data_IF_587697639619
#
_entry.id   IF_587697639619
#
_cell.length_a   1.000
_cell.length_b   1.000
_cell.length_c   1.000
_cell.angle_alpha   90.00
_cell.angle_beta   90.00
_cell.angle_gamma   90.00
#
_symmetry.space_group_name_H-M   'P 1'
#
loop_
_entity.id
_entity.type
_entity.pdbx_description
1 polymer ?
#
# COMPACT_ATOMS: atom_id res chain seq x y z
N UNK A 1 -17.52 -4.74 -0.14
CA UNK A 1 -17.66 -5.08 0.89
C UNK A 1 -15.96 -5.07 1.33
N UNK A 2 -15.70 -5.33 2.39
CA UNK A 2 -14.29 -5.32 3.08
C UNK A 2 -13.84 -6.27 3.58
N UNK A 3 -12.35 -6.82 3.41
CA UNK A 3 -11.73 -7.51 3.72
C UNK A 3 -10.06 -6.97 4.99
N UNK A 4 -10.27 -7.87 5.96
CA UNK A 4 -9.09 -7.55 6.81
C UNK A 4 -7.91 -8.46 6.78
N UNK A 5 -7.25 -8.40 6.41
CA UNK A 5 -6.06 -9.14 6.63
C UNK A 5 -5.16 -9.23 8.01
N UNK A 6 -4.54 -10.07 8.53
CA UNK A 6 -3.99 -10.59 10.26
C UNK A 6 -2.94 -11.11 9.86
N UNK A 7 -1.42 -11.00 10.12
CA UNK A 7 -0.95 -11.31 10.20
C UNK A 7 0.03 -11.75 11.64
N UNK A 8 0.29 -13.39 11.79
CA UNK A 8 0.83 -13.56 12.78
C UNK A 8 1.86 -14.42 12.92
N UNK A 9 3.17 -13.93 14.48
CA UNK A 9 4.24 -14.22 14.10
C UNK A 9 5.51 -13.76 13.15
N UNK A 10 6.53 -14.02 13.70
CA UNK A 10 7.66 -13.36 12.92
C UNK A 10 7.57 -13.71 11.23
N UNK A 11 7.66 -14.92 10.75
CA UNK A 11 7.54 -15.05 9.14
C UNK A 11 5.79 -14.14 8.78
N UNK A 12 4.64 -14.64 9.51
CA UNK A 12 3.65 -14.02 9.07
C UNK A 12 3.72 -11.80 8.63
N UNK A 13 4.67 -12.08 9.63
CA UNK A 13 4.47 -10.24 9.56
C UNK A 13 5.51 -9.81 8.26
N UNK A 14 6.72 -10.35 8.13
CA UNK A 14 7.71 -9.91 7.56
C UNK A 14 7.23 -10.36 5.65
N UNK A 15 6.27 -11.00 5.87
CA UNK A 15 4.82 -11.47 4.24
C UNK A 15 4.53 -10.53 4.32
N UNK A 16 3.46 -10.36 5.08
CA UNK A 16 2.77 -9.27 5.63
C UNK A 16 3.17 -7.66 5.22
N UNK A 17 4.57 -7.62 5.46
CA UNK A 17 5.34 -5.88 5.10
C UNK A 17 5.27 -6.30 3.34
N UNK A 18 5.34 -7.08 2.84
CA UNK A 18 6.23 -7.10 1.18
C UNK A 18 4.74 -7.39 0.64
N UNK A 19 3.98 -8.18 1.14
CA UNK A 19 2.64 -7.84 0.24
C UNK A 19 1.78 -6.45 0.61
N UNK A 20 1.79 -5.82 1.49
CA UNK A 20 1.44 -4.33 1.45
C UNK A 20 2.45 -3.78 1.04
N UNK A 21 3.66 -3.84 0.96
CA UNK A 21 4.49 -2.85 -0.17
C UNK A 21 4.44 -3.04 -1.64
N UNK A 22 3.87 -4.39 -1.81
CA UNK A 22 3.34 -4.33 -3.36
C UNK A 22 2.02 -4.03 -3.53
N UNK A 23 1.33 -3.68 -2.51
CA UNK A 23 -0.02 -3.63 -2.50
C UNK A 23 -0.18 -1.95 -2.77
N UNK A 24 0.54 -1.67 -2.25
CA UNK A 24 0.84 0.14 -2.25
C UNK A 24 1.58 0.67 -3.45
N UNK A 25 2.48 0.12 -4.09
CA UNK A 25 2.60 -0.07 -5.45
C UNK A 25 2.24 -0.21 -6.77
N UNK A 26 1.17 -1.50 -6.54
CA UNK A 26 0.20 -1.40 -7.21
C UNK A 26 -0.96 -0.39 -7.52
N UNK A 27 -1.12 0.20 -6.91
CA UNK A 27 -2.95 0.80 -6.24
C UNK A 27 -1.68 2.57 -6.11
N UNK A 28 -0.44 2.72 -6.93
CA UNK A 28 0.07 4.46 -6.61
C UNK A 28 0.16 4.93 -4.87
N UNK A 29 0.19 4.09 -3.75
CA UNK A 29 -0.36 4.46 -3.12
C UNK A 29 1.49 4.49 -2.12
N UNK A 30 1.90 5.98 -1.86
CA UNK A 30 3.53 6.15 -1.14
C UNK A 30 3.05 5.89 0.20
N UNK A 31 4.65 5.57 0.82
CA UNK A 31 4.72 5.11 1.72
C UNK A 31 4.53 6.21 2.90
N UNK A 32 3.92 7.26 2.33
CA UNK A 32 3.38 7.71 3.43
C UNK A 32 2.10 8.10 3.71
N UNK A 33 1.18 7.25 2.69
CA UNK A 33 0.05 7.29 2.72
C UNK A 33 -0.60 8.09 1.46
N UNK A 34 -0.54 8.90 0.62
CA UNK A 34 -0.44 10.13 -0.06
C UNK A 34 -0.86 9.39 -1.80
N UNK A 35 -1.61 9.15 -2.87
CA UNK A 35 -1.72 8.85 -3.91
C UNK A 35 -0.58 9.72 -5.05
N UNK A 36 0.07 8.84 -5.13
CA UNK A 36 1.24 9.27 -6.36
C UNK A 36 1.13 10.16 -7.48
N UNK A 37 -0.71 9.89 -7.78
CA UNK A 37 -1.14 10.74 -9.07
C UNK A 37 -2.32 11.42 -8.79
N UNK A 38 -2.58 11.95 -7.39
CA UNK A 38 -3.84 12.93 -7.42
C UNK A 38 -3.04 14.41 -8.00
N UNK A 39 -2.29 14.74 -8.47
CA UNK A 39 -1.87 15.95 -8.83
C UNK A 39 -0.71 16.40 -9.97
N UNK A 40 -0.91 15.67 -10.42
CA UNK A 40 -0.54 16.26 -12.20
C UNK A 40 -1.11 16.87 -13.99
N UNK A 41 -2.00 16.63 -13.55
CA UNK A 41 -3.07 17.32 -14.76
C UNK A 41 -4.28 18.96 -14.55
N UNK A 42 -3.33 19.55 -13.23
CA UNK A 42 -4.25 21.13 -13.21
C UNK A 42 -3.09 21.92 -12.37
N UNK A 43 -1.73 22.10 -13.03
CA UNK A 43 -0.78 22.81 -12.63
C UNK A 43 -0.82 23.85 -14.55
N UNK A 44 -1.91 24.71 -14.05
CA UNK A 44 -1.67 25.83 -14.74
C UNK A 44 -0.41 26.69 -14.54
#
# INVERSE_FOLDING_TARGET
RECISIHVGQAGVQIGNACWELYCLEHGIEPDGTFSNCNSKYKI
#
